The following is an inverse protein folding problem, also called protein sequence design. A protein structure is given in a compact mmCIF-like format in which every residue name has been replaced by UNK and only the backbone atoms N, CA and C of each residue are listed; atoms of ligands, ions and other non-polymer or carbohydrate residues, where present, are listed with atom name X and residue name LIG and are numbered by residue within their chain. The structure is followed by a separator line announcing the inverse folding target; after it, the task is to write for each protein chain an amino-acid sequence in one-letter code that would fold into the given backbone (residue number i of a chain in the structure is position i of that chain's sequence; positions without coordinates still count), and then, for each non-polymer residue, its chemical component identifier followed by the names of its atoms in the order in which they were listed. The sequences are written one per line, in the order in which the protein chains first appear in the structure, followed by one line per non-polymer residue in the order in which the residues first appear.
data_IF_565652448397
#
_entry.id   IF_565652448397
#
_cell.length_a   1.000
_cell.length_b   1.000
_cell.length_c   1.000
_cell.angle_alpha   90.00
_cell.angle_beta   90.00
_cell.angle_gamma   90.00
#
_symmetry.space_group_name_H-M   'P 1'
#
loop_
_entity.id
_entity.type
_entity.pdbx_description
1 polymer ?
#
# COMPACT_ATOMS: atom_id res chain seq x y z
N UNK A 1 6.23 -7.44 -8.68
CA UNK A 1 5.26 -7.55 -7.70
C UNK A 1 5.64 -6.88 -6.37
N UNK A 2 4.97 -5.74 -5.35
CA UNK A 2 5.14 -4.60 -4.88
C UNK A 2 4.05 -4.22 -4.12
N UNK A 3 4.77 -3.90 -2.69
CA UNK A 3 3.71 -3.27 -1.44
C UNK A 3 3.83 -1.80 -1.52
N UNK A 4 2.85 -0.73 -1.85
CA UNK A 4 2.60 0.45 -1.80
C UNK A 4 1.63 0.57 -0.92
N UNK A 5 2.05 2.21 -0.29
CA UNK A 5 1.44 2.64 0.91
C UNK A 5 0.72 4.11 0.37
N UNK A 6 -0.09 4.12 0.96
CA UNK A 6 -0.76 5.62 0.19
C UNK A 6 -1.61 6.24 1.63
N UNK A 7 -0.70 6.88 1.97
CA UNK A 7 -1.39 8.14 3.05
C UNK A 7 -2.43 9.68 2.83
N UNK A 8 -3.03 9.76 3.69
CA UNK A 8 -3.88 10.97 3.96
C UNK A 8 -5.03 11.38 5.10
N UNK A 9 -5.45 12.26 5.39
CA UNK A 9 -6.79 12.53 6.17
C UNK A 9 -7.83 11.74 5.79
N UNK A 10 -8.39 11.50 6.59
CA UNK A 10 -10.01 11.25 6.55
C UNK A 10 -10.59 11.84 5.63
N UNK A 11 -11.18 11.70 4.85
CA UNK A 11 -12.16 12.31 3.66
C UNK A 11 -11.54 12.35 2.60
N UNK A 12 -9.98 12.10 2.74
CA UNK A 12 -9.76 12.34 1.29
C UNK A 12 -9.83 11.74 0.28
N UNK A 13 -10.40 10.59 0.19
CA UNK A 13 -10.75 9.59 -1.04
C UNK A 13 -10.15 8.76 -0.72
N UNK A 14 -9.39 8.03 -0.04
CA UNK A 14 -8.79 6.71 -0.15
C UNK A 14 -9.16 5.51 -0.54
N UNK A 15 -10.50 5.06 0.15
CA UNK A 15 -11.46 3.82 0.12
C UNK A 15 -12.09 4.22 -1.44
N UNK A 16 -12.29 5.35 -1.82
CA UNK A 16 -12.28 5.82 -4.05
C UNK A 16 -11.25 5.28 -4.09
N UNK A 17 -10.12 5.22 -3.88
CA UNK A 17 -9.14 5.33 -4.56
C UNK A 17 -9.00 3.67 -4.65
N UNK A 18 -8.96 3.34 -3.54
CA UNK A 18 -8.39 1.71 -3.79
C UNK A 18 -9.81 0.94 -4.82
N UNK A 19 -11.04 1.19 -4.38
CA UNK A 19 -11.88 1.13 -5.31
C UNK A 19 -11.86 0.84 -7.02
N UNK A 20 -10.93 2.72 -7.46
CA UNK A 20 -10.58 2.62 -8.63
C UNK A 20 -9.87 1.60 -9.27
N UNK A 21 -8.71 1.30 -8.16
CA UNK A 21 -7.54 0.39 -8.26
C UNK A 21 -8.32 -0.91 -8.71
N UNK A 22 -9.70 -1.11 -7.63
CA UNK A 22 -9.81 -2.74 -8.02
C UNK A 22 -10.75 -2.89 -9.08
N UNK A 23 -10.69 -1.86 -9.73
CA UNK A 23 -12.35 -1.87 -10.84
C UNK A 23 -11.72 -2.01 -12.11
N UNK A 24 -9.96 -0.89 -12.32
CA UNK A 24 -8.96 -1.16 -12.96
C UNK A 24 -8.66 -2.58 -13.37
N UNK A 25 -8.63 -3.53 -11.89
CA UNK A 25 -7.72 -4.47 -11.55
C UNK A 25 -8.62 -5.90 -12.35
N UNK A 26 -10.06 -5.74 -11.93
CA UNK A 26 -11.17 -6.59 -12.63
C UNK A 26 -11.31 -6.35 -14.20
N UNK A 27 -10.87 -5.37 -14.74
CA UNK A 27 -10.72 -5.24 -16.08
C UNK A 27 -9.81 -5.56 -17.21
N UNK A 28 -8.52 -6.04 -16.35
CA UNK A 28 -7.04 -6.20 -16.63
C UNK A 28 -6.60 -5.57 -17.29
N UNK A 29 -6.97 -4.11 -16.52
CA UNK A 29 -5.93 -2.50 -17.19
C UNK A 29 -5.08 -2.28 -16.31
N UNK A 30 -4.16 -1.70 -16.73
CA UNK A 30 -2.75 -1.55 -15.65
C UNK A 30 -3.11 -0.44 -14.56
N UNK A 31 -2.33 -0.84 -13.59
CA UNK A 31 -2.68 -0.05 -12.34
C UNK A 31 -1.80 1.07 -12.20
N UNK A 32 -2.51 2.33 -12.83
CA UNK A 32 -1.74 3.40 -13.27
C UNK A 32 -2.19 4.55 -12.41
N UNK A 33 -1.19 5.18 -11.54
CA UNK A 33 -1.86 6.96 -11.12
C UNK A 33 -1.71 7.67 -12.08
N UNK A 34 -2.74 7.99 -12.46
CA UNK A 34 -3.12 9.57 -13.46
C UNK A 34 -2.66 9.57 -15.26
N UNK A 35 -2.16 10.13 -16.11
CA UNK A 35 -2.73 10.95 -16.68
C UNK A 35 -0.99 10.23 -18.05
N UNK A 36 -0.08 10.28 -16.66
CA UNK A 36 0.94 9.84 -17.59
C UNK A 36 1.64 8.48 -16.76
N UNK A 37 0.99 7.64 -17.64
CA UNK A 37 0.83 5.94 -16.45
C UNK A 37 2.49 5.46 -16.29
N UNK A 38 3.48 5.68 -17.52
CA UNK A 38 4.42 5.08 -17.24
C UNK A 38 5.49 5.27 -15.88
N UNK A 39 5.00 7.27 -15.38
CA UNK A 39 6.09 7.22 -14.56
C UNK A 39 5.72 6.57 -13.04
N UNK A 40 4.18 6.29 -12.94
CA UNK A 40 3.71 6.37 -11.55
C UNK A 40 2.45 4.59 -11.85
N UNK A 41 3.50 3.39 -12.38
CA UNK A 41 2.67 2.47 -12.20
C UNK A 41 3.25 1.69 -10.84
N UNK A 42 2.07 0.79 -10.50
CA UNK A 42 1.82 0.45 -9.34
C UNK A 42 2.52 -1.83 -9.62
N UNK A 43 1.56 -2.20 -10.54
CA UNK A 43 2.28 -3.14 -11.31
C UNK A 43 2.74 -3.03 -12.47
N UNK A 44 3.81 -4.35 -12.74
CA UNK A 44 4.01 -4.35 -13.74
C UNK A 44 2.78 -5.03 -14.79
N UNK A 45 2.07 -6.09 -13.85
CA UNK A 45 1.12 -7.13 -14.57
C UNK A 45 -0.12 -6.52 -13.99
N UNK A 46 -0.53 -6.63 -15.11
CA UNK A 46 -2.42 -6.58 -15.72
C UNK A 46 -3.10 -7.12 -15.27
N UNK A 47 -3.08 -8.44 -15.37
CA UNK A 47 -3.63 -9.83 -15.17
C UNK A 47 -3.66 -10.36 -13.83
N UNK A 48 -4.08 -10.49 -12.63
CA UNK A 48 -4.55 -10.47 -11.41
C UNK A 48 -5.59 -11.86 -11.38
N UNK A 49 -5.34 -12.96 -10.88
CA UNK A 49 -6.23 -13.92 -10.80
C UNK A 49 -7.40 -13.75 -9.95
N UNK A 50 -7.19 -13.06 -8.39
CA UNK A 50 -8.25 -12.55 -7.72
C UNK A 50 -7.80 -10.71 -7.37
N UNK A 51 -8.91 -10.66 -6.90
CA UNK A 51 -8.46 -9.39 -6.28
C UNK A 51 -9.41 -9.19 -4.88
N UNK A 52 -8.48 -8.77 -4.12
CA UNK A 52 -9.06 -8.90 -2.43
C UNK A 52 -9.08 -7.85 -1.35
N UNK A 53 -10.26 -7.49 -1.15
CA UNK A 53 -10.43 -6.06 -0.15
C UNK A 53 -10.72 -6.05 0.89
N UNK A 54 -10.82 -5.75 2.31
CA UNK A 54 -11.44 -5.73 3.24
C UNK A 54 -12.47 -4.71 3.22
N UNK A 55 -12.45 -4.26 2.55
CA UNK A 55 -13.99 -3.31 2.36
C UNK A 55 -15.41 -3.78 1.11
N UNK A 56 -16.19 -3.31 1.13
CA UNK A 56 -17.02 -3.79 0.22
C UNK A 56 -16.65 -3.28 -0.92
N UNK A 57 -16.42 -3.86 -2.13
CA UNK A 57 -16.24 -4.03 -3.41
C UNK A 57 -16.78 -5.01 -4.43
N UNK A 58 -17.46 -4.49 -5.29
CA UNK A 58 -18.23 -5.34 -6.60
C UNK A 58 -17.69 -6.21 -7.29
N UNK A 59 -17.32 -7.79 -7.42
CA UNK A 59 -16.26 -8.27 -7.90
C UNK A 59 -14.92 -8.73 -7.14
N UNK A 60 -15.22 -8.40 -6.28
CA UNK A 60 -13.82 -8.54 -5.03
C UNK A 60 -14.04 -9.69 -4.25
N UNK A 61 -12.99 -10.19 -3.98
CA UNK A 61 -13.15 -11.33 -2.55
C UNK A 61 -12.96 -10.37 -1.11
N UNK A 62 -13.76 -11.32 -0.72
CA UNK A 62 -13.41 -10.29 1.18
C UNK A 62 -12.53 -10.86 1.31
N UNK A 63 -11.08 -10.31 1.70
CA UNK A 63 -10.15 -10.31 2.81
C UNK A 63 -10.41 -10.66 4.18
N UNK A 64 -10.25 -11.85 4.74
CA UNK A 64 -9.77 -11.99 6.26
C UNK A 64 -8.08 -12.11 6.29
N UNK A 65 -8.06 -10.80 7.21
CA UNK A 65 -6.59 -10.95 7.62
C UNK A 65 -5.65 -12.35 8.17
N UNK A 66 -7.22 -12.98 8.93
CA UNK A 66 -6.38 -14.33 9.69
C UNK A 66 -5.78 -14.94 8.67
N UNK A 67 -6.26 -14.86 7.37
CA UNK A 67 -6.03 -15.87 6.45
C UNK A 67 -4.28 -15.48 5.67
N UNK A 68 -4.06 -14.34 5.89
CA UNK A 68 -2.59 -14.06 5.44
C UNK A 68 -1.53 -14.51 5.46
N UNK A 69 -0.82 -15.40 4.69
CA UNK A 69 0.17 -16.20 5.18
C UNK A 69 0.09 -17.81 5.88
N UNK A 70 -1.73 -17.87 5.91
CA UNK A 70 -1.93 -19.45 5.56
C UNK A 70 -2.85 -20.17 4.76
N UNK A 71 -3.61 -19.23 4.27
CA UNK A 71 -3.77 -19.62 2.68
C UNK A 71 -2.61 -19.01 1.38
N UNK A 72 -3.39 -19.85 0.41
CA UNK A 72 -3.11 -19.28 -1.19
C UNK A 72 -3.10 -18.18 -1.32
N UNK A 73 -2.45 -17.14 -1.74
CA UNK A 73 -2.94 -15.47 -2.45
C UNK A 73 -1.60 -15.27 -3.98
N UNK A 74 -1.58 -16.21 -4.43
CA UNK A 74 -0.49 -16.48 -5.29
C UNK A 74 -1.54 -15.21 -6.65
N UNK A 75 -0.26 -14.70 -7.22
CA UNK A 75 -1.06 -14.13 -8.57
C UNK A 75 -2.48 -12.74 -8.24
N UNK A 76 -1.97 -12.27 -6.91
CA UNK A 76 -3.40 -11.70 -6.98
C UNK A 76 -2.89 -9.48 -6.54
N UNK A 77 -4.07 -9.24 -6.53
CA UNK A 77 -4.01 -7.39 -5.74
C UNK A 77 -4.61 -7.86 -4.54
N UNK A 78 -4.15 -7.10 -3.24
CA UNK A 78 -4.89 -6.67 -1.99
C UNK A 78 -4.62 -5.29 -1.83
N UNK A 79 -6.26 -4.55 -1.82
CA UNK A 79 -6.31 -3.67 -1.30
C UNK A 79 -7.06 -3.77 0.06
N UNK A 80 -6.01 -2.86 1.03
CA UNK A 80 -6.49 -2.79 2.73
C UNK A 80 -6.64 -1.01 2.56
N UNK A 81 -7.89 -0.90 3.04
CA UNK A 81 -8.15 0.01 3.45
C UNK A 81 -8.06 -0.09 5.16
N UNK A 82 -7.46 1.24 5.47
CA UNK A 82 -6.38 1.20 6.81
C UNK A 82 -6.09 0.13 7.51
N UNK A 83 -4.91 0.56 7.33
CA UNK A 83 -3.94 -0.78 7.03
C UNK A 83 -3.83 -1.32 9.42
N UNK A 84 -3.48 -0.14 9.42
CA UNK A 84 -3.97 -0.50 11.14
C UNK A 84 -4.65 -1.43 11.55
N UNK A 85 -5.75 -1.69 11.06
CA UNK A 85 -6.66 -2.73 11.24
C UNK A 85 -6.45 -4.48 11.51
N UNK A 86 -4.94 -4.66 10.31
CA UNK A 86 -4.06 -5.58 10.53
C UNK A 86 -2.71 -5.27 11.35
N UNK A 87 -2.03 -4.27 11.14
CA UNK A 87 -0.64 -4.21 11.73
C UNK A 87 -0.72 -2.60 12.15
N UNK A 88 -1.14 -2.78 13.45
CA UNK A 88 -0.66 -1.81 14.23
C UNK A 88 0.62 -1.08 14.73
N UNK A 89 1.26 -0.06 14.45
CA UNK A 89 2.28 -0.13 15.33
C UNK A 89 2.64 -0.20 17.09
N UNK A 90 1.26 0.03 17.38
CA UNK A 90 1.48 0.06 18.90
C UNK A 90 1.73 -1.71 19.50
N UNK A 91 0.94 -2.49 18.69
CA UNK A 91 0.80 -3.76 19.10
C UNK A 91 2.18 -4.41 17.82
N UNK A 92 3.26 -4.28 18.14
CA UNK A 92 4.59 -5.11 17.40
C UNK A 92 4.81 -5.68 17.77
N UNK A 93 4.28 -6.41 19.11
CA UNK A 93 5.04 -7.59 19.76
C UNK A 93 4.06 -8.69 19.52
N UNK A 94 2.55 -8.63 19.22
CA UNK A 94 2.13 -10.10 18.62
C UNK A 94 1.37 -9.95 17.29
N UNK A 95 2.78 -9.84 16.34
CA UNK A 95 2.38 -9.25 14.56
C UNK A 95 2.91 -10.82 14.89
N UNK A 96 2.22 -11.89 13.75
CA UNK A 96 2.21 -12.97 13.22
C UNK A 96 3.17 -13.65 12.76
N UNK A 97 3.94 -14.09 13.06
CA UNK A 97 5.55 -14.90 12.73
C UNK A 97 5.10 -15.21 10.97
N UNK A 98 3.83 -15.93 10.93
CA UNK A 98 3.56 -16.66 9.32
C UNK A 98 3.09 -15.54 8.35
N UNK A 99 2.32 -14.08 8.89
CA UNK A 99 2.20 -12.98 8.47
C UNK A 99 3.68 -11.87 7.86
N UNK A 100 4.47 -12.02 8.96
CA UNK A 100 5.68 -11.16 8.44
C UNK A 100 6.70 -12.12 7.29
N UNK A 101 6.57 -13.56 7.39
CA UNK A 101 7.28 -14.39 6.52
C UNK A 101 6.43 -14.37 4.83
N UNK A 102 5.29 -14.27 5.14
CA UNK A 102 4.50 -13.87 3.65
C UNK A 102 4.71 -12.88 3.45
N UNK A 103 4.53 -11.83 4.44
CA UNK A 103 4.95 -10.54 3.61
C UNK A 103 6.52 -9.73 2.89
N UNK A 104 7.68 -10.74 3.38
CA UNK A 104 8.68 -10.74 2.97
C UNK A 104 9.11 -11.79 1.94
N UNK A 105 8.13 -12.46 1.52
CA UNK A 105 7.92 -13.11 0.30
C UNK A 105 6.94 -12.88 -0.71
N UNK A 106 5.97 -11.98 -0.46
CA UNK A 106 4.92 -11.99 -1.31
C UNK A 106 5.60 -11.26 -2.97
N UNK A 107 6.49 -11.07 -2.95
CA UNK A 107 7.16 -11.08 -4.65
C UNK A 107 7.05 -12.28 -5.17
N UNK A 108 7.76 -13.49 -4.57
CA UNK A 108 7.71 -14.62 -4.98
C UNK A 108 6.30 -15.26 -5.39
N UNK A 109 5.41 -14.72 -4.28
CA UNK A 109 4.17 -15.50 -4.37
C UNK A 109 3.12 -14.30 -5.71
N UNK A 110 3.84 -13.52 -5.78
CA UNK A 110 3.50 -12.48 -7.47
C UNK A 110 1.85 -11.64 -6.80
N UNK A 111 2.39 -11.28 -5.79
CA UNK A 111 1.24 -10.72 -4.92
C UNK A 111 1.66 -8.94 -5.18
N UNK A 112 0.49 -7.91 -5.35
CA UNK A 112 0.71 -6.84 -5.62
C UNK A 112 -0.51 -6.31 -4.08
N UNK A 113 0.40 -5.22 -3.14
CA UNK A 113 -0.23 -5.12 -2.29
C UNK A 113 -0.64 -3.78 -1.82
N UNK A 114 -1.54 -3.45 -2.23
CA UNK A 114 -2.00 -1.52 -1.80
C UNK A 114 -2.37 -1.06 -0.54
N UNK A 115 -1.96 -0.36 0.51
CA UNK A 115 -2.40 -0.29 1.77
C UNK A 115 -2.86 1.18 1.88
N UNK A 116 -3.83 1.31 2.63
CA UNK A 116 -4.12 3.21 2.83
C UNK A 116 -3.85 3.07 4.55
N UNK A 117 -3.42 4.31 4.56
CA UNK A 117 -3.46 4.97 6.38
C UNK A 117 -3.79 6.33 6.52
N UNK A 118 -4.20 6.52 7.71
CA UNK A 118 -4.38 8.08 8.02
C UNK A 118 -2.60 8.67 8.35
N UNK A 119 -1.85 7.91 8.87
CA UNK A 119 -0.53 8.64 9.33
C UNK A 119 0.27 7.47 8.66
N UNK A 120 1.51 7.82 8.19
CA UNK A 120 2.68 6.97 8.10
C UNK A 120 3.29 6.42 9.68
N UNK A 121 3.29 7.14 10.22
CA UNK A 121 4.01 6.59 12.02
C UNK A 121 2.83 5.29 12.54
N UNK A 122 1.63 5.34 12.08
CA UNK A 122 0.69 4.57 12.38
C UNK A 122 0.61 3.21 12.28
N UNK A 123 1.33 2.75 10.96
CA UNK A 123 2.01 1.66 9.86
C UNK A 123 2.74 1.16 10.98
N UNK A 124 2.82 -0.07 10.96
CA UNK A 124 4.11 -1.03 11.26
C UNK A 124 5.57 -1.08 10.86
N UNK A 125 6.51 -0.94 11.43
CA UNK A 125 8.25 -0.65 10.81
C UNK A 125 7.96 -1.79 9.96
N UNK A 126 7.43 -2.86 10.23
CA UNK A 126 8.20 -3.73 9.14
C UNK A 126 7.19 -3.40 7.47
N UNK A 127 6.39 -3.20 7.67
CA UNK A 127 5.45 -2.76 6.56
C UNK A 127 5.90 -1.44 5.49
N UNK A 128 5.98 -0.69 6.73
CA UNK A 128 6.73 0.88 6.00
C UNK A 128 7.91 0.46 5.34
N UNK A 129 9.23 -0.32 5.96
CA UNK A 129 10.08 -1.18 5.47
C UNK A 129 10.56 -2.09 3.72
N UNK A 130 9.11 -2.31 4.00
CA UNK A 130 8.47 -3.58 2.72
C UNK A 130 8.10 -2.85 1.75
N UNK A 131 7.52 -1.33 2.34
CA UNK A 131 6.91 -0.74 0.74
C UNK A 131 8.20 -0.18 0.17
N UNK A 132 7.38 -0.32 -1.27
CA UNK A 132 8.12 0.25 -2.15
C UNK A 132 8.13 1.81 -2.61
N UNK A 133 6.89 1.85 -2.60
CA UNK A 133 6.32 3.29 -3.37
C UNK A 133 5.36 4.08 -1.97
N UNK A 134 5.85 5.34 -1.68
CA UNK A 134 4.26 5.94 -1.01
C UNK A 134 3.90 6.85 -1.54
N UNK A 135 2.43 7.16 -1.42
CA UNK A 135 2.10 8.46 -2.14
C UNK A 135 1.38 8.93 -1.12
N UNK A 136 0.64 10.46 -1.42
CA UNK A 136 0.08 11.03 -0.70
C UNK A 136 -1.36 11.22 -0.83
N UNK A 137 -2.84 11.17 -0.43
CA UNK A 137 -4.17 11.77 -1.40
C UNK A 137 -4.57 12.76 -0.33
N UNK A 138 -4.89 13.78 -0.97
CA UNK A 138 -5.40 14.78 -0.41
C UNK A 138 -6.51 14.97 -1.26
N UNK A 139 -7.36 15.54 -0.57
CA UNK A 139 -9.21 16.20 -1.21
C UNK A 139 -8.78 17.58 -1.72
N UNK A 140 -8.80 17.90 -3.10
CA UNK A 140 -9.03 19.48 -3.92
C UNK A 140 -10.43 19.59 -4.60
N UNK A 141 -11.29 19.96 -4.11
CA UNK A 141 -13.02 20.20 -4.33
C UNK A 141 -12.84 19.05 -4.64
N UNK A 142 -14.00 18.55 -5.75
CA UNK A 142 -14.32 17.24 -5.89
C UNK A 142 -13.31 16.16 -6.39
N UNK A 143 -12.11 16.49 -5.97
CA UNK A 143 -11.03 14.96 -6.60
C UNK A 143 -10.30 15.18 -5.53
N UNK A 144 -9.47 14.04 -6.06
CA UNK A 144 -8.65 13.40 -5.09
C UNK A 144 -7.30 13.70 -5.61
N UNK A 145 -6.31 14.52 -5.16
CA UNK A 145 -4.69 14.70 -5.95
C UNK A 145 -4.05 13.41 -5.09
N UNK A 146 -3.48 12.90 -5.73
CA UNK A 146 -2.50 11.80 -5.30
C UNK A 146 -1.31 12.41 -6.02
N UNK A 147 -0.14 12.74 -5.29
CA UNK A 147 0.95 12.75 -5.05
C UNK A 147 2.09 11.77 -4.64
N UNK A 148 3.52 11.49 -5.13
CA UNK A 148 4.15 9.91 -4.82
C UNK A 148 5.39 11.42 -3.53
N UNK A 149 5.76 10.10 -2.75
CA UNK A 149 6.67 10.63 -1.91
C UNK A 149 7.76 10.48 -1.72
N UNK A 150 8.87 10.96 -1.97
CA UNK A 150 10.37 10.38 -1.83
C UNK A 150 10.53 9.84 -0.77
N UNK A 151 11.11 8.56 -0.76
CA UNK A 151 11.89 8.42 0.29
C UNK A 151 13.56 8.39 0.61
N UNK A 152 13.77 9.25 1.43
CA UNK A 152 15.11 9.41 1.64
C UNK A 152 15.99 8.87 3.18
N UNK A 153 16.93 8.17 2.64
CA UNK A 153 17.30 7.36 3.76
C UNK A 153 18.70 8.35 3.96
N UNK A 154 18.86 9.11 5.66
CA UNK A 154 20.18 9.12 6.12
C UNK A 154 20.91 8.00 6.43
N UNK A 155 21.81 7.54 6.04
CA UNK A 155 22.81 6.51 7.42
C UNK A 155 23.44 7.61 7.71
N UNK A 156 23.36 7.70 9.24
CA UNK A 156 23.81 8.43 10.09
C UNK A 156 25.44 7.02 10.66
N UNK A 157 26.36 7.52 10.12
CA UNK A 157 27.49 6.30 10.87
C UNK A 157 27.97 6.34 12.13
N UNK A 158 27.32 6.81 12.95
CA UNK A 158 27.68 6.87 14.46
C UNK A 158 26.54 6.12 15.18
N UNK A 159 25.46 5.12 14.73
CA UNK A 159 24.57 4.79 15.41
C UNK A 159 23.88 3.60 14.28
N UNK A 160 24.18 2.49 14.74
CA UNK A 160 24.23 1.33 14.56
C UNK A 160 22.30 0.95 14.50
N UNK A 161 21.68 1.88 15.25
CA UNK A 161 20.30 1.62 15.34
C UNK A 161 19.16 2.58 15.15
N UNK A 162 19.87 3.95 13.83
CA UNK A 162 18.66 4.64 13.61
C UNK A 162 18.44 5.21 12.28
N UNK A 163 17.30 4.00 11.89
CA UNK A 163 17.09 4.75 10.61
C UNK A 163 16.42 6.03 10.85
N UNK A 164 16.56 7.84 9.82
CA UNK A 164 15.85 8.97 10.40
C UNK A 164 14.72 8.35 8.63
N UNK A 165 13.70 8.45 8.79
CA UNK A 165 13.06 8.90 7.55
C UNK A 165 13.02 10.53 7.58
N UNK A 166 12.89 11.21 6.80
CA UNK A 166 12.87 12.49 6.56
C UNK A 166 11.75 12.28 5.21
N UNK A 167 10.57 12.43 5.74
CA UNK A 167 9.16 12.44 4.68
C UNK A 167 9.50 14.57 4.24
N UNK A 168 10.17 14.39 3.30
CA UNK A 168 9.78 15.66 2.54
C UNK A 168 8.57 15.53 1.72
N UNK A 169 7.73 16.46 1.79
CA UNK A 169 6.47 16.70 1.12
C UNK A 169 6.93 17.68 0.24
N UNK A 170 7.24 16.80 -1.02
CA UNK A 170 7.89 17.89 -2.01
C UNK A 170 6.84 18.51 -3.03
N UNK A 171 6.06 19.50 -2.55
CA UNK A 171 5.09 19.75 -3.53
C UNK A 171 5.51 20.93 -4.27
N UNK A 172 6.45 20.94 -5.52
CA UNK A 172 6.41 21.84 -6.13
C UNK A 172 5.34 21.87 -7.20
N UNK A 173 4.46 22.74 -7.58
CA UNK A 173 3.55 23.63 -8.13
C UNK A 173 5.07 24.80 -9.40
N UNK A 174 4.67 23.53 -10.33
CA UNK A 174 4.94 24.41 -11.37
C UNK A 174 3.82 23.84 -13.01
#
# INVERSE_FOLDING_TARGET
MSIHGVFGLPGSGKTSFLAFLAARALKGKPLVLGRFAWKYQLSETCNFDRVYTNFDCPGCYRLNFDDLGLKDFSNCLILIDEIMLLCDSRDYKNFPHHLRDWLALHRHYGVCLVYCSQGYADTDKRIRNLTDKLFYIEKNGNFSKISPISKSWRIDQDIAEGYTQVLAIGGQSV
#
